data_IF_051823253319
#
_entry.id   IF_051823253319
#
_cell.length_a   1.000
_cell.length_b   1.000
_cell.length_c   1.000
_cell.angle_alpha   90.00
_cell.angle_beta   90.00
_cell.angle_gamma   90.00
#
_symmetry.space_group_name_H-M   'P 1'
#
loop_
_entity.id
_entity.type
_entity.pdbx_description
1 polymer ?
#
# COMPACT_ATOMS: atom_id res chain seq x y z
N UNK A 1 18.35 -13.30 23.97
CA UNK A 1 18.79 -11.82 24.08
C UNK A 1 16.82 -11.58 23.82
N UNK A 2 16.19 -10.81 24.65
CA UNK A 2 15.23 -10.63 24.73
C UNK A 2 15.16 -9.36 24.22
N UNK A 3 15.22 -8.77 23.23
CA UNK A 3 15.05 -7.37 22.70
C UNK A 3 13.36 -6.86 22.93
N UNK A 4 12.93 -6.33 23.79
CA UNK A 4 11.50 -5.24 24.16
C UNK A 4 12.09 -4.77 22.39
N UNK A 5 11.43 -4.98 21.32
CA UNK A 5 10.81 -4.37 20.20
C UNK A 5 10.21 -3.31 20.34
N UNK A 6 10.43 -2.01 20.48
CA UNK A 6 9.71 -1.03 21.36
C UNK A 6 9.37 -0.18 19.66
N UNK A 7 8.98 -1.41 19.29
CA UNK A 7 8.61 -0.55 17.20
C UNK A 7 7.35 -0.92 17.83
N UNK A 8 5.95 0.02 18.26
CA UNK A 8 4.84 0.35 18.28
C UNK A 8 3.97 0.25 16.79
N UNK A 9 5.02 0.51 15.64
CA UNK A 9 4.54 0.66 14.45
C UNK A 9 5.68 0.15 13.40
N UNK A 10 5.87 -1.36 12.74
CA UNK A 10 6.89 -1.46 12.13
C UNK A 10 6.87 -1.21 10.58
N UNK A 11 5.77 -0.48 10.51
CA UNK A 11 5.68 0.62 9.36
C UNK A 11 4.05 0.49 8.85
N UNK A 12 3.34 0.27 9.43
CA UNK A 12 1.48 0.20 9.61
C UNK A 12 1.05 1.57 9.16
N UNK A 13 1.92 2.18 9.60
CA UNK A 13 1.46 4.22 9.32
C UNK A 13 1.51 4.07 7.75
N UNK A 14 2.59 3.67 7.02
CA UNK A 14 2.98 3.88 5.81
C UNK A 14 1.81 3.32 4.51
N UNK A 15 1.32 1.69 5.24
CA UNK A 15 0.43 1.10 4.63
C UNK A 15 -1.10 1.37 5.00
N UNK A 16 -1.02 2.46 6.19
CA UNK A 16 -2.39 2.85 6.63
C UNK A 16 -2.62 3.90 5.62
N UNK A 17 -1.86 5.26 5.27
CA UNK A 17 -2.07 6.43 4.14
C UNK A 17 -2.24 5.69 2.89
N UNK A 18 -1.60 4.48 2.20
CA UNK A 18 -2.12 3.68 0.99
C UNK A 18 -3.65 3.59 1.08
N UNK A 19 -4.22 2.43 2.35
CA UNK A 19 -5.02 2.17 2.34
C UNK A 19 -6.48 3.34 2.39
N UNK A 20 -6.22 4.49 3.51
CA UNK A 20 -6.79 5.63 3.39
C UNK A 20 -7.36 5.92 2.67
N UNK A 21 -6.53 6.35 1.10
CA UNK A 21 -6.34 7.19 0.01
C UNK A 21 -7.35 6.08 -1.29
N UNK A 22 -6.85 4.81 -0.99
CA UNK A 22 -7.72 4.01 -1.75
C UNK A 22 -9.04 3.71 -1.37
N UNK A 23 -9.62 4.11 -0.15
CA UNK A 23 -10.70 3.43 0.36
C UNK A 23 -11.38 5.37 -0.14
N UNK A 24 -10.89 6.53 -0.39
CA UNK A 24 -11.34 7.58 -0.32
C UNK A 24 -12.16 8.67 0.78
N UNK A 25 -11.28 8.34 1.69
CA UNK A 25 -12.06 8.51 2.91
C UNK A 25 -13.51 8.28 3.51
N UNK A 26 -13.90 7.13 2.82
CA UNK A 26 -15.09 6.58 3.50
C UNK A 26 -15.05 5.22 3.93
N UNK A 27 -15.58 4.97 5.10
CA UNK A 27 -15.14 3.94 6.04
C UNK A 27 -15.74 2.44 5.45
N UNK A 28 -16.75 2.53 4.83
CA UNK A 28 -16.73 1.40 3.78
C UNK A 28 -15.78 0.31 2.85
N UNK A 29 -15.66 1.88 2.10
CA UNK A 29 -14.38 1.45 1.51
C UNK A 29 -13.41 1.39 1.52
N UNK A 30 -12.62 1.95 3.16
CA UNK A 30 -11.61 1.79 2.99
C UNK A 30 -11.60 0.13 3.78
N UNK A 31 -12.41 -0.36 4.59
CA UNK A 31 -12.29 -1.98 4.72
C UNK A 31 -12.17 -2.49 3.55
N UNK A 32 -13.05 -2.75 2.97
CA UNK A 32 -12.56 -3.21 1.82
C UNK A 32 -11.05 -3.24 0.91
N UNK A 33 -10.66 -2.20 0.74
CA UNK A 33 -9.49 -1.74 0.29
C UNK A 33 -8.45 -2.07 1.16
N UNK A 34 -8.46 -1.97 2.64
CA UNK A 34 -7.47 -2.92 3.54
C UNK A 34 -7.33 -3.87 3.22
N UNK A 35 -8.69 -5.11 3.05
CA UNK A 35 -8.59 -6.31 2.71
C UNK A 35 -7.57 -7.09 1.45
N UNK A 36 -8.33 -6.18 0.44
CA UNK A 36 -7.36 -5.87 -0.86
C UNK A 36 -5.92 -6.06 -0.34
N UNK A 37 -5.55 -4.69 0.19
CA UNK A 37 -4.10 -4.57 0.27
C UNK A 37 -3.55 -5.47 1.01
N UNK A 38 -3.92 -5.99 1.97
CA UNK A 38 -3.40 -6.63 3.20
C UNK A 38 -3.23 -7.99 2.19
N UNK A 39 -3.81 -8.64 1.30
CA UNK A 39 -3.30 -10.00 0.12
C UNK A 39 -2.20 -9.72 -0.44
N UNK A 40 -2.27 -8.37 -1.41
CA UNK A 40 -1.04 -7.96 -1.65
C UNK A 40 0.30 -7.83 -0.56
N UNK A 41 0.01 -7.17 0.44
CA UNK A 41 1.22 -6.98 0.97
C UNK A 41 1.75 -8.77 1.43
N UNK A 42 0.76 -9.73 2.18
CA UNK A 42 1.40 -11.03 2.17
C UNK A 42 1.88 -11.71 1.23
N UNK A 43 0.90 -11.44 -0.10
CA UNK A 43 1.32 -12.09 -1.19
C UNK A 43 3.35 -11.77 -1.59
N UNK A 44 3.45 -10.24 -1.74
CA UNK A 44 4.54 -9.96 -1.45
C UNK A 44 5.82 -10.00 -0.38
N UNK A 45 5.06 -10.56 0.53
CA UNK A 45 6.02 -10.97 1.98
C UNK A 45 6.56 -12.22 1.59
N UNK A 46 5.22 -13.38 1.15
CA UNK A 46 5.55 -14.37 0.92
C UNK A 46 6.83 -14.35 -0.85
N UNK A 47 6.51 -13.80 -1.51
CA UNK A 47 7.34 -13.53 -3.11
C UNK A 47 8.74 -12.92 -2.23
N UNK A 48 9.38 -12.11 -1.55
CA UNK A 48 10.01 -12.01 -0.65
C UNK A 48 11.08 -13.37 -0.34
N UNK A 49 9.78 -13.98 0.60
CA UNK A 49 10.31 -15.29 1.36
C UNK A 49 10.94 -16.45 0.37
N UNK A 50 10.09 -16.73 -0.47
CA UNK A 50 10.18 -17.79 -1.71
C UNK A 50 11.45 -17.28 -2.60
N UNK A 51 11.12 -16.57 -3.17
CA UNK A 51 12.58 -15.44 -4.06
C UNK A 51 13.28 -15.49 -3.64
N UNK A 52 13.64 -15.27 -2.09
CA UNK A 52 14.77 -14.76 -1.55
C UNK A 52 15.30 -12.75 -1.73
N UNK A 53 14.30 -12.20 -2.17
CA UNK A 53 14.12 -11.06 -2.51
C UNK A 53 14.88 -10.30 -1.47
N UNK A 54 15.41 -9.18 -1.33
CA UNK A 54 16.12 -8.52 -0.53
C UNK A 54 15.03 -7.50 0.22
N UNK A 55 14.68 -6.96 1.46
CA UNK A 55 13.81 -6.52 2.34
C UNK A 55 13.36 -5.31 1.57
N UNK A 56 14.61 -4.44 1.13
CA UNK A 56 14.31 -3.32 0.45
C UNK A 56 13.26 -3.58 -0.64
N UNK A 57 13.26 -4.70 -1.41
CA UNK A 57 12.06 -4.74 -2.97
C UNK A 57 10.35 -4.41 -2.22
N UNK A 58 10.24 -5.48 -1.03
CA UNK A 58 9.12 -5.14 -0.27
C UNK A 58 8.67 -3.28 -0.04
N UNK A 59 9.45 -2.91 0.27
CA UNK A 59 9.76 -1.46 0.02
C UNK A 59 9.33 -0.25 -1.06
N UNK A 60 10.11 -0.81 -2.08
CA UNK A 60 10.08 -0.28 -3.17
C UNK A 60 8.45 -0.75 -3.61
N UNK A 61 7.87 -2.14 -3.59
CA UNK A 61 6.50 -2.45 -4.16
C UNK A 61 5.34 -1.50 -3.43
N UNK A 62 5.79 -1.22 -2.18
CA UNK A 62 4.64 -0.39 -1.26
C UNK A 62 4.88 1.20 -1.97
N UNK A 63 5.88 1.34 -2.52
CA UNK A 63 6.02 2.50 -3.06
C UNK A 63 5.64 3.16 -3.91
N UNK A 64 5.64 2.02 -4.99
CA UNK A 64 5.31 1.79 -6.31
C UNK A 64 3.58 1.73 -6.51
N UNK A 65 3.21 1.31 -5.40
CA UNK A 65 1.59 0.76 -5.23
C UNK A 65 0.82 2.46 -4.52
N UNK A 66 1.38 3.20 -3.94
CA UNK A 66 1.09 3.90 -3.58
C UNK A 66 1.43 5.27 -4.76
N UNK A 67 2.63 5.23 -5.78
CA UNK A 67 2.93 5.99 -6.93
C UNK A 67 1.63 5.70 -7.76
N UNK A 68 1.21 5.03 -8.08
CA UNK A 68 -0.26 4.00 -8.72
C UNK A 68 -0.96 4.58 -7.97
N UNK A 69 -1.80 4.51 -6.60
CA UNK A 69 -2.82 4.94 -6.35
C UNK A 69 -2.79 6.29 -6.44
N UNK A 70 -1.81 7.41 -5.96
CA UNK A 70 -1.90 8.79 -6.50
C UNK A 70 -2.49 9.13 -7.62
N UNK A 71 -1.00 8.55 -8.62
CA UNK A 71 -1.28 8.17 -9.89
C UNK A 71 -2.71 8.38 -10.55
N UNK A 72 -3.51 7.53 -9.94
CA UNK A 72 -4.79 7.24 -10.45
C UNK A 72 -5.80 8.17 -9.74
N UNK A 73 -5.52 8.48 -8.55
CA UNK A 73 -6.27 9.81 -8.18
C UNK A 73 -6.67 10.67 -8.88
N UNK A 74 -5.44 11.65 -8.78
CA UNK A 74 -4.93 12.42 -9.72
C UNK A 74 -5.96 11.87 -11.45
N UNK A 75 -5.68 10.83 -11.84
CA UNK A 75 -6.54 10.79 -13.10
C UNK A 75 -7.97 10.88 -13.07
N UNK A 76 -8.31 10.42 -12.05
CA UNK A 76 -9.68 10.26 -11.61
C UNK A 76 -10.51 11.42 -11.14
N UNK A 77 -9.76 12.30 -10.76
CA UNK A 77 -10.01 13.89 -10.20
C UNK A 77 -9.92 14.97 -11.45
N UNK A 78 -9.43 14.64 -12.19
CA UNK A 78 -9.29 15.39 -13.62
C UNK A 78 -9.98 14.18 -14.75
N UNK A 79 -11.01 14.97 -14.99
CA UNK A 79 -11.87 14.36 -15.92
C UNK A 79 -11.01 14.76 -17.13
N UNK A 80 -10.35 13.79 -17.64
CA UNK A 80 -9.71 13.97 -18.98
C UNK A 80 -10.57 14.40 -19.85
N UNK A 81 -10.32 15.41 -19.85
CA UNK A 81 -11.05 16.34 -21.32
C UNK A 81 -10.36 16.05 -22.29
N UNK A 82 -10.01 14.89 -22.92
CA UNK A 82 -9.90 15.29 -24.37
C UNK A 82 -10.55 15.74 -25.07
N UNK A 83 -10.22 17.20 -25.19
CA UNK A 83 -10.27 17.99 -25.76
C UNK A 83 -9.66 17.27 -27.55
N UNK A 84 -10.50 17.50 -28.58
CA UNK A 84 -9.87 16.70 -29.72
C UNK A 84 -9.04 17.53 -30.86
#
# INVERSE_FOLDING_TARGET
QGRLRPRISPGYGYTAIVVAWLGGLNPISVTIAALLYSVLLVGGDMLQVTVGLPAAMVQVFNGSILLAVVGMEIAAKYRLVIER
#
